data_IF_613641726057
#
_entry.id   IF_613641726057
#
_cell.length_a   1.000
_cell.length_b   1.000
_cell.length_c   1.000
_cell.angle_alpha   90.00
_cell.angle_beta   90.00
_cell.angle_gamma   90.00
#
_symmetry.space_group_name_H-M   'P 1'
#
loop_
_entity.id
_entity.type
_entity.pdbx_description
1 polymer ?
#
# COMPACT_ATOMS: atom_id res chain seq x y z
N UNK A 1 -13.39 -21.82 22.29
CA UNK A 1 -14.55 -20.67 22.37
C UNK A 1 -15.43 -21.45 22.03
N UNK A 2 -15.92 -22.40 20.93
CA UNK A 2 -17.01 -23.06 20.16
C UNK A 2 -17.27 -24.67 21.11
N UNK A 3 -16.35 -24.37 22.41
CA UNK A 3 -16.32 -26.04 23.07
C UNK A 3 -16.32 -25.50 24.39
N UNK A 4 -17.30 -24.20 24.74
CA UNK A 4 -16.89 -23.42 25.67
C UNK A 4 -18.58 -23.73 26.21
N UNK A 5 -18.93 -24.63 27.27
CA UNK A 5 -20.22 -24.96 27.44
C UNK A 5 -19.98 -23.70 28.81
N UNK A 6 -21.76 -23.38 28.68
CA UNK A 6 -22.33 -22.40 29.92
C UNK A 6 -22.67 -21.26 29.78
N UNK A 7 -22.48 -20.19 30.61
CA UNK A 7 -23.37 -18.97 30.40
C UNK A 7 -22.04 -18.17 29.89
N UNK A 8 -20.94 -18.15 29.93
CA UNK A 8 -19.48 -17.58 29.17
C UNK A 8 -19.57 -17.86 27.88
N UNK A 9 -20.23 -19.33 27.33
CA UNK A 9 -19.87 -19.46 25.98
C UNK A 9 -21.43 -18.89 25.59
N UNK A 10 -22.31 -18.39 26.12
CA UNK A 10 -23.44 -17.84 25.07
C UNK A 10 -23.11 -16.50 24.98
N UNK A 11 -22.36 -15.67 25.84
CA UNK A 11 -21.76 -14.31 25.50
C UNK A 11 -20.80 -14.51 24.48
N UNK A 12 -19.58 -15.14 24.23
CA UNK A 12 -18.77 -15.09 23.20
C UNK A 12 -18.58 -15.89 22.14
N UNK A 13 -20.15 -17.17 22.08
CA UNK A 13 -20.47 -17.40 21.17
C UNK A 13 -20.66 -16.90 19.67
N UNK A 14 -21.92 -15.85 19.73
CA UNK A 14 -21.81 -14.66 18.85
C UNK A 14 -20.44 -13.82 18.30
N UNK A 15 -19.84 -13.59 18.86
CA UNK A 15 -18.67 -12.89 18.99
C UNK A 15 -17.20 -14.16 17.90
N UNK A 16 -17.40 -15.09 18.21
CA UNK A 16 -16.69 -15.86 17.56
C UNK A 16 -17.49 -16.08 16.36
N UNK A 17 -18.34 -16.67 16.01
CA UNK A 17 -19.22 -16.59 14.59
C UNK A 17 -19.21 -15.44 13.55
N UNK A 18 -19.15 -14.14 14.10
CA UNK A 18 -18.78 -13.07 13.49
C UNK A 18 -17.23 -12.83 13.19
N UNK A 19 -16.30 -13.09 14.28
CA UNK A 19 -14.84 -12.95 13.41
C UNK A 19 -14.90 -14.55 12.63
N UNK A 20 -15.18 -15.40 12.39
CA UNK A 20 -15.04 -16.51 11.56
C UNK A 20 -15.65 -16.33 10.45
N UNK A 21 -16.71 -15.92 10.00
CA UNK A 21 -17.52 -15.59 8.53
C UNK A 21 -16.99 -14.54 8.47
N UNK A 22 -16.38 -13.25 9.43
CA UNK A 22 -15.31 -11.74 9.03
C UNK A 22 -14.41 -12.72 8.11
N UNK A 23 -13.82 -13.53 9.07
CA UNK A 23 -12.53 -13.85 8.07
C UNK A 23 -12.39 -14.74 6.85
N UNK A 24 -13.67 -15.83 6.43
CA UNK A 24 -13.75 -16.41 5.81
C UNK A 24 -14.42 -15.47 4.80
N UNK A 25 -15.23 -14.60 5.03
CA UNK A 25 -15.43 -13.93 3.85
C UNK A 25 -14.30 -13.03 3.33
N UNK A 26 -13.46 -12.64 4.03
CA UNK A 26 -12.07 -12.15 3.67
C UNK A 26 -11.41 -12.37 2.53
N UNK A 27 -11.13 -13.78 3.08
CA UNK A 27 -10.18 -14.85 2.18
C UNK A 27 -11.03 -14.91 0.93
N UNK A 28 -12.55 -15.02 0.91
CA UNK A 28 -12.78 -15.45 -0.45
C UNK A 28 -12.86 -14.41 -1.00
N UNK A 29 -13.12 -13.33 -0.91
CA UNK A 29 -13.26 -11.75 -1.65
C UNK A 29 -12.00 -11.50 -1.86
N UNK A 30 -11.26 -11.91 -1.11
CA UNK A 30 -9.47 -11.29 -1.40
C UNK A 30 -9.07 -12.54 -2.44
N UNK A 31 -9.22 -14.13 -2.47
CA UNK A 31 -8.87 -15.07 -3.44
C UNK A 31 -9.56 -14.42 -5.03
N UNK A 32 -10.75 -14.34 -4.69
CA UNK A 32 -11.67 -13.84 -6.35
C UNK A 32 -11.34 -12.41 -6.44
N UNK A 33 -11.10 -11.18 -5.64
CA UNK A 33 -11.54 -9.80 -6.19
C UNK A 33 -10.09 -9.43 -6.15
N UNK A 34 -9.16 -10.02 -5.60
CA UNK A 34 -8.01 -9.15 -6.05
C UNK A 34 -7.52 -9.31 -7.66
N UNK A 35 -7.00 -11.11 -7.94
CA UNK A 35 -6.99 -11.25 -9.12
C UNK A 35 -7.80 -10.83 -9.98
N UNK A 36 -9.09 -10.56 -10.09
CA UNK A 36 -10.20 -9.68 -10.95
C UNK A 36 -9.93 -8.34 -10.87
N UNK A 37 -9.23 -7.91 -10.26
CA UNK A 37 -9.27 -5.95 -9.84
C UNK A 37 -7.65 -6.04 -10.33
N UNK A 38 -6.87 -6.73 -10.27
CA UNK A 38 -5.13 -6.29 -10.71
C UNK A 38 -5.56 -6.56 -12.27
N UNK A 39 -6.02 -7.78 -12.96
CA UNK A 39 -6.41 -8.08 -14.17
C UNK A 39 -7.05 -6.67 -14.34
N UNK A 40 -8.11 -6.23 -14.50
CA UNK A 40 -8.82 -4.96 -14.54
C UNK A 40 -7.79 -4.00 -14.89
N UNK A 41 -7.24 -3.73 -13.67
CA UNK A 41 -6.15 -2.42 -13.32
C UNK A 41 -4.89 -2.10 -13.98
N UNK A 42 -4.31 -3.47 -14.59
CA UNK A 42 -3.49 -3.44 -15.74
C UNK A 42 -3.96 -4.04 -17.03
N UNK A 43 -4.78 -4.09 -17.19
CA UNK A 43 -5.49 -4.44 -18.69
C UNK A 43 -6.01 -2.73 -18.96
N UNK A 44 -6.25 -2.15 -18.11
CA UNK A 44 -6.48 -0.58 -18.77
C UNK A 44 -5.25 -0.07 -18.91
N UNK A 45 -4.76 -0.22 -20.54
CA UNK A 45 -3.70 1.10 -21.10
C UNK A 45 -4.36 2.81 -21.12
N UNK A 46 -3.96 3.30 -20.52
CA UNK A 46 -4.04 4.45 -21.10
C UNK A 46 -3.08 4.77 -22.15
N UNK A 47 -3.77 4.54 -23.75
CA UNK A 47 -2.99 4.76 -24.53
C UNK A 47 -3.46 6.80 -25.20
N UNK A 48 -4.07 7.34 -25.01
CA UNK A 48 -4.23 8.00 -25.58
C UNK A 48 -3.61 9.38 -24.74
N UNK A 49 -2.63 9.69 -25.77
CA UNK A 49 -1.93 11.00 -24.61
C UNK A 49 -3.01 12.30 -24.21
N UNK A 50 -3.72 12.39 -25.28
CA UNK A 50 -5.07 13.55 -24.11
C UNK A 50 -5.33 12.81 -23.16
N UNK A 51 -6.24 11.83 -23.05
CA UNK A 51 -6.56 11.20 -22.01
C UNK A 51 -5.60 11.73 -20.33
N UNK A 52 -4.03 11.32 -21.01
CA UNK A 52 -2.98 11.61 -19.79
C UNK A 52 -2.28 12.61 -19.66
N UNK A 53 -3.04 13.48 -20.41
CA UNK A 53 -3.19 15.31 -19.79
C UNK A 53 -4.61 16.02 -19.58
N UNK A 54 -5.18 15.10 -19.57
CA UNK A 54 -6.53 15.51 -18.83
C UNK A 54 -6.28 15.30 -17.34
N UNK A 55 -6.04 13.54 -17.53
CA UNK A 55 -5.74 12.81 -15.84
C UNK A 55 -5.06 14.13 -15.05
N UNK A 56 -4.14 14.39 -15.85
CA UNK A 56 -2.86 15.29 -15.03
C UNK A 56 -3.41 16.73 -14.55
N UNK A 57 -4.39 17.49 -15.59
CA UNK A 57 -4.81 18.61 -15.36
C UNK A 57 -5.44 18.33 -14.28
N UNK A 58 -6.33 17.25 -14.07
CA UNK A 58 -7.64 17.19 -13.06
C UNK A 58 -6.57 16.63 -11.50
N UNK A 59 -5.54 15.94 -11.76
CA UNK A 59 -4.64 15.72 -10.60
C UNK A 59 -4.16 17.21 -9.74
N UNK A 60 -3.83 18.06 -10.50
CA UNK A 60 -3.36 19.07 -10.43
C UNK A 60 -4.68 20.42 -9.93
N UNK A 61 -6.07 20.00 -10.23
CA UNK A 61 -6.78 21.30 -10.11
C UNK A 61 -7.23 20.29 -8.38
N UNK A 62 -7.05 18.96 -8.63
CA UNK A 62 -7.80 18.28 -7.20
C UNK A 62 -6.92 19.13 -5.98
N UNK A 63 -5.44 18.44 -6.64
CA UNK A 63 -4.58 18.68 -5.80
C UNK A 63 -4.58 20.82 -4.87
N UNK A 64 -4.56 21.53 -5.91
CA UNK A 64 -5.22 22.71 -5.61
C UNK A 64 -6.23 23.23 -4.53
N UNK A 65 -7.55 22.54 -5.32
CA UNK A 65 -8.59 22.56 -4.17
C UNK A 65 -8.56 21.63 -3.02
N UNK A 66 -7.78 21.17 -3.01
CA UNK A 66 -7.82 20.24 -1.73
C UNK A 66 -6.67 21.30 -0.75
N UNK A 67 -5.85 21.93 -0.90
CA UNK A 67 -4.94 22.66 -0.75
C UNK A 67 -5.73 23.91 0.16
N UNK A 68 -5.88 24.56 -0.84
CA UNK A 68 -7.11 25.21 -0.59
C UNK A 68 -8.03 24.94 0.60
N UNK A 69 -9.03 23.75 0.79
CA UNK A 69 -9.92 23.65 1.51
C UNK A 69 -9.14 23.11 2.82
N UNK A 70 -8.19 21.81 2.71
CA UNK A 70 -7.87 21.71 3.63
C UNK A 70 -6.41 22.19 4.45
N UNK A 71 -5.53 22.74 3.33
CA UNK A 71 -3.88 23.22 3.75
C UNK A 71 -3.47 21.92 4.22
N UNK A 72 -3.61 20.60 3.79
CA UNK A 72 -3.09 19.81 4.21
C UNK A 72 -1.55 19.12 3.01
N UNK A 73 -0.77 18.72 3.15
CA UNK A 73 0.52 18.20 2.74
C UNK A 73 0.47 17.65 1.56
N UNK A 74 -0.48 16.16 1.94
CA UNK A 74 -0.80 15.27 0.83
C UNK A 74 -1.37 16.27 -0.32
N UNK A 75 -1.94 17.41 -0.58
CA UNK A 75 -2.51 17.98 -1.42
C UNK A 75 -0.80 18.52 -2.15
N UNK A 76 -0.11 18.77 -1.10
CA UNK A 76 1.01 19.71 -2.08
C UNK A 76 1.86 18.69 -2.94
N UNK A 77 1.75 17.00 -2.09
CA UNK A 77 2.24 16.16 -3.11
C UNK A 77 1.28 15.66 -4.43
N UNK A 78 0.06 15.62 -4.83
CA UNK A 78 -0.51 15.43 -5.75
C UNK A 78 -0.33 16.67 -6.53
N UNK A 79 -0.31 17.86 -6.43
CA UNK A 79 0.11 19.15 -7.52
C UNK A 79 1.62 18.84 -7.58
N UNK A 80 2.26 18.54 -6.92
CA UNK A 80 4.24 18.11 -7.28
C UNK A 80 4.01 17.44 -8.49
N UNK A 81 3.24 16.19 -8.29
CA UNK A 81 3.14 14.60 -9.15
C UNK A 81 2.92 15.23 -10.44
N UNK A 82 1.62 15.98 -10.28
CA UNK A 82 0.57 16.03 -11.66
C UNK A 82 1.60 17.18 -12.53
N UNK A 83 2.31 18.23 -11.85
CA UNK A 83 3.40 19.32 -12.70
C UNK A 83 4.47 18.29 -12.98
N UNK A 84 5.17 17.52 -12.92
CA UNK A 84 6.09 16.86 -12.48
C UNK A 84 5.58 16.01 -14.03
N UNK A 85 4.44 15.19 -14.13
CA UNK A 85 3.99 14.48 -15.52
C UNK A 85 3.52 15.32 -16.51
N UNK A 86 3.19 16.55 -15.97
CA UNK A 86 3.15 17.31 -17.56
C UNK A 86 4.33 18.17 -18.21
N UNK A 87 5.55 18.28 -17.27
CA UNK A 87 7.06 18.44 -17.10
C UNK A 87 7.30 17.01 -17.68
N UNK A 88 7.37 16.24 -17.34
CA UNK A 88 7.57 14.50 -18.40
C UNK A 88 7.85 14.81 -19.76
N UNK A 89 7.53 15.38 -20.62
CA UNK A 89 7.69 16.08 -22.17
C UNK A 89 9.07 16.72 -22.09
N UNK A 90 9.61 17.53 -21.14
CA UNK A 90 10.97 18.09 -21.12
C UNK A 90 12.48 17.18 -20.48
N UNK A 91 12.21 16.14 -19.94
CA UNK A 91 13.16 15.29 -19.30
C UNK A 91 13.18 14.41 -20.65
N UNK A 92 15.04 14.07 -20.05
CA UNK A 92 16.13 13.71 -21.57
C UNK A 92 15.75 12.13 -21.20
N UNK A 93 15.30 11.69 -20.03
CA UNK A 93 14.73 9.99 -19.92
C UNK A 93 13.23 10.13 -19.00
N UNK A 94 12.57 9.39 -20.13
CA UNK A 94 11.11 8.89 -19.35
C UNK A 94 11.11 8.85 -17.95
N UNK A 95 11.95 7.65 -17.52
CA UNK A 95 12.36 7.48 -16.37
C UNK A 95 12.36 8.10 -14.78
N UNK A 96 13.04 9.03 -15.59
CA UNK A 96 13.41 9.99 -14.46
C UNK A 96 11.92 10.81 -13.93
N UNK A 97 10.89 10.83 -14.45
CA UNK A 97 10.06 11.71 -14.54
C UNK A 97 8.77 9.93 -13.34
N UNK A 98 9.46 9.18 -13.50
CA UNK A 98 8.44 7.81 -12.16
C UNK A 98 9.86 8.04 -11.31
N UNK A 99 11.22 8.27 -11.02
CA UNK A 99 11.55 8.35 -9.52
C UNK A 99 11.27 9.05 -9.16
N UNK A 100 11.51 10.80 -9.35
CA UNK A 100 10.81 11.94 -9.17
C UNK A 100 9.34 11.75 -8.35
N UNK A 101 8.46 11.37 -9.20
CA UNK A 101 7.08 10.83 -8.55
C UNK A 101 6.80 9.60 -7.52
N UNK A 102 8.15 9.10 -7.91
CA UNK A 102 8.18 7.90 -6.20
C UNK A 102 8.28 9.04 -5.44
N UNK A 103 9.69 9.13 -5.35
CA UNK A 103 10.18 10.53 -4.27
C UNK A 103 9.40 11.41 -3.25
N UNK A 104 8.57 12.00 -4.93
CA UNK A 104 7.48 12.91 -3.96
C UNK A 104 6.37 11.99 -3.26
N UNK A 105 6.15 11.11 -3.80
CA UNK A 105 4.67 10.09 -2.84
C UNK A 105 4.98 9.62 -1.68
N UNK A 106 6.40 9.12 -1.23
CA UNK A 106 6.89 8.86 -0.62
C UNK A 106 7.59 9.49 0.93
N UNK A 107 7.83 10.52 0.58
CA UNK A 107 8.17 11.57 0.98
C UNK A 107 7.44 12.57 2.04
N UNK A 108 6.22 12.37 0.95
CA UNK A 108 4.68 13.24 1.59
C UNK A 108 3.69 11.92 2.74
N UNK A 109 4.30 10.83 1.81
CA UNK A 109 3.64 9.55 3.11
C UNK A 109 4.75 9.68 4.12
N UNK A 110 5.60 8.99 4.32
CA UNK A 110 6.46 9.45 5.20
C UNK A 110 6.57 10.51 6.42
N UNK A 111 6.10 12.23 5.72
CA UNK A 111 5.89 13.26 6.48
C UNK A 111 4.45 12.77 7.36
N UNK A 112 3.42 12.88 6.15
CA UNK A 112 1.91 12.34 6.74
C UNK A 112 1.74 11.76 8.04
N UNK A 113 2.44 10.33 7.63
CA UNK A 113 2.16 9.18 8.82
C UNK A 113 3.37 9.58 9.80
N UNK A 114 4.15 10.39 9.58
CA UNK A 114 4.35 10.91 10.84
C UNK A 114 4.34 11.85 11.80
N UNK A 115 3.67 12.57 11.09
CA UNK A 115 2.93 13.79 11.83
C UNK A 115 1.32 13.32 12.43
N UNK A 116 0.36 12.13 11.65
CA UNK A 116 -0.77 12.01 12.61
C UNK A 116 -0.21 10.45 13.59
N UNK A 117 0.63 9.99 13.41
CA UNK A 117 0.87 8.82 13.89
C UNK A 117 2.09 8.83 15.36
N UNK A 118 2.92 9.36 15.25
CA UNK A 118 3.89 10.09 16.25
C UNK A 118 4.44 9.08 17.37
N UNK A 119 4.95 8.18 16.64
CA UNK A 119 5.46 6.76 17.11
C UNK A 119 6.21 6.94 18.19
N UNK A 120 7.20 8.14 17.84
CA UNK A 120 7.82 7.76 19.32
C UNK A 120 7.23 8.98 20.44
N UNK A 121 5.93 9.64 19.96
CA UNK A 121 5.68 10.82 20.84
C UNK A 121 5.87 12.14 20.84
N UNK A 122 5.05 13.33 20.83
CA UNK A 122 5.09 14.68 20.76
C UNK A 122 6.00 15.38 21.37
N UNK A 123 6.31 14.46 22.74
CA UNK A 123 8.02 14.75 23.05
C UNK A 123 9.45 14.86 22.82
N UNK A 124 9.68 13.83 21.88
CA UNK A 124 11.01 13.37 21.04
C UNK A 124 11.23 14.44 19.28
N UNK A 125 10.14 15.37 19.43
CA UNK A 125 10.26 15.96 18.25
C UNK A 125 9.87 15.53 16.89
N UNK A 126 9.60 16.49 16.23
CA UNK A 126 8.99 16.02 14.33
C UNK A 126 9.95 14.81 13.79
N UNK A 127 11.46 15.52 13.75
CA UNK A 127 12.42 14.99 13.28
C UNK A 127 12.56 13.27 13.87
N UNK A 128 12.36 12.90 14.62
CA UNK A 128 13.12 11.68 15.51
C UNK A 128 11.26 11.34 14.78
N UNK A 129 10.25 11.36 14.82
CA UNK A 129 9.24 10.52 14.23
C UNK A 129 9.45 10.18 12.48
N UNK A 130 10.01 11.51 11.93
CA UNK A 130 10.10 11.49 10.53
C UNK A 130 11.37 10.39 10.22
N UNK A 131 12.62 10.02 11.01
CA UNK A 131 13.39 9.19 10.81
C UNK A 131 12.78 7.89 11.34
N UNK A 132 12.16 7.56 12.23
CA UNK A 132 12.30 6.00 12.62
C UNK A 132 10.91 5.88 11.39
N UNK A 133 9.68 6.48 11.17
CA UNK A 133 8.75 6.38 10.08
C UNK A 133 9.91 6.09 8.81
N UNK A 134 10.71 6.63 7.93
CA UNK A 134 11.10 6.56 7.43
C UNK A 134 12.12 5.19 7.39
N UNK A 135 12.81 4.66 8.78
CA UNK A 135 13.41 3.66 8.67
C UNK A 135 12.20 2.83 8.59
N UNK A 136 10.95 2.47 9.06
CA UNK A 136 10.39 1.04 9.02
C UNK A 136 10.00 1.43 7.13
N UNK A 137 9.76 2.17 6.70
CA UNK A 137 9.22 2.60 5.13
C UNK A 137 10.81 1.62 4.47
N UNK A 138 11.89 2.13 4.82
CA UNK A 138 13.16 1.52 4.44
C UNK A 138 13.39 -0.24 4.15
N UNK A 139 12.98 -0.12 5.58
CA UNK A 139 13.00 -2.01 6.10
C UNK A 139 11.98 -2.61 5.20
N UNK A 140 10.79 -2.25 5.25
CA UNK A 140 9.65 -2.90 4.43
C UNK A 140 10.07 -3.05 3.02
N UNK A 141 10.80 -1.91 2.68
CA UNK A 141 10.85 -1.69 1.27
C UNK A 141 11.83 -2.52 0.66
N UNK A 142 13.19 -2.64 1.69
CA UNK A 142 14.22 -3.44 1.26
C UNK A 142 13.90 -5.21 1.47
N UNK A 143 12.87 -5.25 2.26
CA UNK A 143 12.15 -6.43 2.59
C UNK A 143 11.75 -7.09 1.70
N UNK A 144 10.26 -5.96 0.84
CA UNK A 144 9.73 -6.42 -0.15
C UNK A 144 10.80 -6.72 -2.03
N UNK A 145 12.03 -4.96 -1.71
CA UNK A 145 12.71 -6.18 -3.07
C UNK A 145 13.48 -7.09 -2.84
N UNK A 146 14.11 -7.83 -1.53
CA UNK A 146 14.60 -9.36 -1.75
C UNK A 146 13.87 -9.88 -2.14
N UNK A 147 12.81 -10.20 -0.93
CA UNK A 147 11.53 -10.99 -2.28
C UNK A 147 11.20 -11.13 -3.46
N UNK A 148 11.33 -9.85 -4.11
CA UNK A 148 10.85 -9.94 -5.43
C UNK A 148 12.74 -10.26 -5.77
N UNK A 149 13.45 -10.04 -5.99
CA UNK A 149 15.01 -10.59 -6.46
C UNK A 149 14.29 -12.47 -5.92
N UNK A 150 14.55 -12.95 -4.90
CA UNK A 150 14.56 -13.98 -4.15
C UNK A 150 13.05 -15.19 -5.07
N UNK A 151 12.18 -13.79 -5.26
CA UNK A 151 10.68 -14.64 -6.08
C UNK A 151 10.85 -15.99 -6.46
N UNK A 152 11.65 -16.32 -7.75
CA UNK A 152 11.59 -17.18 -8.62
C UNK A 152 11.66 -18.48 -8.03
N UNK A 153 13.45 -18.38 -7.45
CA UNK A 153 13.67 -19.14 -6.36
C UNK A 153 13.14 -19.92 -5.44
N UNK A 154 12.45 -18.86 -4.64
CA UNK A 154 11.27 -19.45 -3.76
C UNK A 154 10.60 -20.31 -4.08
N UNK A 155 9.49 -19.70 -5.32
CA UNK A 155 8.42 -20.31 -5.96
C UNK A 155 9.24 -21.72 -6.51
N UNK A 156 9.94 -21.78 -7.40
CA UNK A 156 10.91 -23.13 -7.68
C UNK A 156 11.22 -23.93 -6.68
N UNK A 157 11.62 -23.76 -5.68
CA UNK A 157 11.96 -24.32 -4.56
C UNK A 157 10.71 -24.89 -3.84
N UNK A 158 9.46 -24.18 -3.36
CA UNK A 158 8.23 -24.36 -3.31
C UNK A 158 7.56 -25.70 -3.53
N UNK A 159 7.60 -25.36 -4.93
CA UNK A 159 6.72 -26.88 -6.01
C UNK A 159 8.01 -27.67 -6.04
N UNK A 160 9.46 -27.79 -6.17
CA UNK A 160 9.71 -29.00 -5.88
C UNK A 160 9.96 -29.52 -4.45
N UNK A 161 9.66 -28.87 -3.60
CA UNK A 161 9.34 -29.52 -2.35
C UNK A 161 7.89 -29.45 -1.80
N UNK A 162 6.92 -29.86 -2.74
CA UNK A 162 5.30 -29.62 -2.25
C UNK A 162 4.95 -29.94 -1.10
N UNK A 163 5.73 -31.15 -0.77
CA UNK A 163 4.89 -31.85 0.36
C UNK A 163 5.96 -31.46 1.78
N UNK A 164 6.98 -30.82 1.92
CA UNK A 164 7.48 -30.32 2.94
C UNK A 164 7.31 -28.40 3.06
N UNK A 165 6.81 -27.84 1.94
CA UNK A 165 5.96 -27.05 2.25
C UNK A 165 4.91 -26.52 2.75
N UNK A 166 3.80 -27.91 2.25
CA UNK A 166 2.66 -28.45 2.97
C UNK A 166 2.33 -28.66 4.63
N UNK A 167 3.83 -29.06 5.00
CA UNK A 167 4.17 -29.28 6.49
C UNK A 167 3.95 -28.52 7.16
N UNK A 168 4.26 -26.95 6.80
CA UNK A 168 4.88 -26.03 7.32
C UNK A 168 3.29 -24.94 7.64
N UNK A 169 2.09 -25.13 6.85
CA UNK A 169 0.99 -24.62 7.73
C UNK A 169 0.21 -25.39 7.99
N UNK A 170 0.41 -27.20 7.86
CA UNK A 170 -0.04 -27.84 8.91
C UNK A 170 0.23 -28.65 9.95
N UNK A 171 1.11 -27.98 10.58
CA UNK A 171 1.83 -28.00 11.86
C UNK A 171 1.42 -27.32 12.93
N UNK A 172 0.86 -25.55 12.16
CA UNK A 172 0.40 -24.33 12.86
C UNK A 172 -1.31 -24.51 13.30
#
# INVERSE_FOLDING_TARGET
VFTMEAQEGKMFSPLAYTKTYALASAFVLGLILLPSLSYWLFSIKIHSRQIRKILNYLLIVAGIALLIIYGSIPAIGLTAVGLNNLLSGYWKKPQMSTYINIGITLFVSIYYLSEEWLPMGPQKGMLANILFVAGCVAIILSILWLLVIYYERILRWCLDNRWKFMLIPGAT
#
